data_IF_908481766239
#
_entry.id   IF_908481766239
#
_cell.length_a   1.000
_cell.length_b   1.000
_cell.length_c   1.000
_cell.angle_alpha   90.00
_cell.angle_beta   90.00
_cell.angle_gamma   90.00
#
_symmetry.space_group_name_H-M   'P 1'
#
loop_
_entity.id
_entity.type
_entity.pdbx_description
1 polymer ?
#
# COMPACT_ATOMS: atom_id res chain seq x y z
N UNK A 1 -20.25 8.78 22.16
CA UNK A 1 -18.69 8.72 21.64
C UNK A 1 -19.10 7.17 21.66
N UNK A 2 -19.66 6.45 20.02
CA UNK A 2 -19.70 5.37 20.00
C UNK A 2 -18.62 4.33 19.73
N UNK A 3 -18.15 3.12 19.96
CA UNK A 3 -17.01 2.55 19.64
C UNK A 3 -17.19 1.68 18.27
N UNK A 4 -16.52 1.90 17.49
CA UNK A 4 -16.47 1.69 16.06
C UNK A 4 -15.60 0.02 16.48
N UNK A 5 -16.23 -1.43 15.66
CA UNK A 5 -15.68 -2.54 15.36
C UNK A 5 -15.41 -2.84 14.12
N UNK A 6 -14.19 -3.16 13.62
CA UNK A 6 -13.68 -3.38 12.78
C UNK A 6 -13.31 -5.14 12.27
N UNK A 7 -14.00 -5.82 11.57
CA UNK A 7 -13.39 -7.31 11.51
C UNK A 7 -12.30 -7.56 10.90
N UNK A 8 -11.47 -7.74 11.28
CA UNK A 8 -10.25 -8.07 10.47
C UNK A 8 -9.96 -9.68 10.06
N UNK A 9 -9.83 -9.61 8.80
CA UNK A 9 -9.56 -11.29 8.30
C UNK A 9 -8.38 -11.14 7.73
N UNK A 10 -7.43 -11.90 8.60
CA UNK A 10 -5.36 -12.33 8.23
C UNK A 10 -5.80 -13.05 6.92
N UNK A 11 -5.36 -12.43 5.69
CA UNK A 11 -5.32 -13.31 4.57
C UNK A 11 -3.78 -13.80 4.12
N UNK A 12 -3.30 -15.28 3.83
CA UNK A 12 -2.07 -15.22 3.85
C UNK A 12 -2.20 -16.30 2.11
N UNK A 13 -0.48 -16.03 1.58
CA UNK A 13 -0.35 -16.48 0.73
C UNK A 13 1.33 -17.19 0.22
N UNK A 14 1.65 -18.42 0.47
CA UNK A 14 2.81 -18.32 0.00
C UNK A 14 3.15 -18.13 -1.45
N UNK A 15 4.64 -17.08 -1.35
CA UNK A 15 5.10 -16.68 -2.46
C UNK A 15 6.09 -17.45 -2.65
N UNK A 16 6.72 -18.64 -2.17
CA UNK A 16 7.60 -19.61 -2.68
C UNK A 16 7.52 -21.01 -3.49
N UNK A 17 5.85 -20.72 -3.18
CA UNK A 17 5.30 -22.03 -3.91
C UNK A 17 4.19 -21.63 -4.95
N UNK A 18 4.31 -20.51 -5.13
CA UNK A 18 2.70 -19.95 -5.75
C UNK A 18 3.76 -19.89 -7.33
N UNK A 19 2.79 -20.19 -8.48
CA UNK A 19 2.88 -19.74 -10.01
C UNK A 19 2.33 -18.82 -10.31
N UNK A 20 3.58 -17.59 -10.20
CA UNK A 20 2.86 -16.00 -10.60
C UNK A 20 3.05 -16.11 -12.11
N UNK A 21 2.06 -15.47 -12.43
CA UNK A 21 2.07 -14.59 -14.03
C UNK A 21 3.00 -13.76 -14.25
N UNK A 22 3.89 -14.03 -15.41
CA UNK A 22 4.74 -13.25 -15.81
C UNK A 22 3.93 -11.61 -15.77
N UNK A 23 4.36 -10.67 -15.89
CA UNK A 23 3.88 -9.12 -15.74
C UNK A 23 4.08 -8.72 -16.81
N UNK A 24 3.19 -8.49 -17.71
CA UNK A 24 2.81 -7.68 -18.98
C UNK A 24 2.96 -6.35 -18.56
N UNK A 25 3.76 -5.75 -19.35
CA UNK A 25 3.75 -4.08 -19.29
C UNK A 25 2.62 -3.88 -20.77
N UNK A 26 1.87 -2.44 -20.89
CA UNK A 26 1.60 -2.09 -21.66
C UNK A 26 3.07 -1.21 -22.66
N UNK A 27 2.71 -0.91 -24.09
CA UNK A 27 4.05 -0.13 -24.69
C UNK A 27 3.73 0.70 -24.48
N UNK A 28 5.23 1.16 -24.31
CA UNK A 28 5.74 2.49 -23.50
C UNK A 28 6.39 2.64 -21.98
N UNK A 29 5.90 1.66 -21.50
CA UNK A 29 6.47 0.85 -20.59
C UNK A 29 7.37 0.50 -19.83
N UNK A 30 8.20 0.74 -18.60
CA UNK A 30 9.23 -0.07 -18.45
C UNK A 30 9.20 -0.32 -16.86
N UNK A 31 10.00 -1.40 -16.18
CA UNK A 31 10.24 -1.57 -15.26
C UNK A 31 11.56 -1.04 -14.37
N UNK A 32 11.31 -0.18 -13.71
CA UNK A 32 12.74 0.70 -12.75
C UNK A 32 13.04 -0.05 -11.73
N UNK A 33 14.43 -0.13 -11.52
CA UNK A 33 14.95 -0.60 -9.63
C UNK A 33 14.03 0.24 -9.00
N UNK A 34 14.02 -0.14 -7.85
CA UNK A 34 13.68 0.46 -6.59
C UNK A 34 14.59 1.42 -6.46
N UNK A 35 14.19 3.08 -6.02
CA UNK A 35 15.26 4.12 -5.63
C UNK A 35 14.46 4.76 -4.41
N UNK A 36 15.22 5.16 -3.57
CA UNK A 36 15.01 6.24 -2.53
C UNK A 36 14.63 7.03 -2.95
N UNK A 37 15.38 8.34 -3.86
CA UNK A 37 14.57 9.23 -4.57
C UNK A 37 12.45 9.38 -4.71
N UNK A 38 12.10 7.98 -4.75
CA UNK A 38 10.71 7.57 -4.93
C UNK A 38 10.09 8.20 -3.62
N UNK A 39 10.82 7.56 -2.87
CA UNK A 39 9.76 7.26 -1.31
C UNK A 39 8.75 8.41 -1.03
N UNK A 40 9.07 9.73 -1.36
CA UNK A 40 8.30 10.87 -1.01
C UNK A 40 6.84 10.91 -1.94
N UNK A 41 7.34 10.76 -3.35
CA UNK A 41 6.08 10.31 -4.33
C UNK A 41 5.61 8.97 -3.83
N UNK A 42 6.03 7.75 -3.82
CA UNK A 42 5.49 6.70 -2.74
C UNK A 42 4.33 7.20 -1.36
N UNK A 43 5.38 8.09 -0.70
CA UNK A 43 4.08 8.20 0.50
C UNK A 43 3.04 9.41 0.22
N UNK A 44 3.14 9.85 -0.81
CA UNK A 44 2.04 11.09 -1.03
C UNK A 44 1.04 10.23 -1.45
N UNK A 45 1.25 9.76 -2.50
CA UNK A 45 0.01 8.66 -3.56
C UNK A 45 -0.52 7.27 -2.47
N UNK A 46 0.44 7.09 -1.14
CA UNK A 46 -0.15 6.30 -0.37
C UNK A 46 -1.41 6.86 0.40
N UNK A 47 -0.62 8.50 1.18
CA UNK A 47 -1.78 9.37 2.19
C UNK A 47 -2.79 9.42 1.16
N UNK A 48 -3.56 10.12 0.05
CA UNK A 48 -3.92 10.29 -0.74
C UNK A 48 -4.84 9.23 -1.03
N UNK A 49 -4.32 8.00 -1.06
CA UNK A 49 -5.31 6.88 -1.41
C UNK A 49 -6.45 6.40 0.02
N UNK A 50 -5.74 6.81 0.95
CA UNK A 50 -6.33 5.91 2.24
C UNK A 50 -6.55 7.29 3.59
N UNK A 51 -5.81 8.40 3.24
CA UNK A 51 -6.34 9.31 4.60
C UNK A 51 -7.99 9.37 4.59
N UNK A 52 -8.68 9.54 3.87
CA UNK A 52 -10.10 9.66 4.17
C UNK A 52 -11.01 7.76 3.93
N UNK A 53 -10.18 6.56 3.95
CA UNK A 53 -10.81 5.63 3.75
C UNK A 53 -10.78 5.13 5.52
N UNK A 54 -11.24 3.59 5.31
CA UNK A 54 -11.32 3.15 6.29
C UNK A 54 -10.31 2.56 7.06
N UNK A 55 -9.10 2.26 5.71
CA UNK A 55 -7.47 1.73 5.97
C UNK A 55 -6.85 3.17 6.83
N UNK A 56 -7.57 4.14 7.06
CA UNK A 56 -6.28 4.98 7.63
C UNK A 56 -6.43 5.08 9.47
N UNK A 57 -7.92 4.53 9.32
CA UNK A 57 -8.62 4.45 10.72
C UNK A 57 -8.15 2.84 11.33
N UNK A 58 -8.51 1.72 10.78
CA UNK A 58 -7.53 0.61 11.02
C UNK A 58 -5.64 0.52 10.83
N UNK A 59 -5.36 1.57 10.08
CA UNK A 59 -4.10 1.65 10.16
C UNK A 59 -3.54 2.78 10.46
N UNK A 60 -3.51 3.66 11.17
CA UNK A 60 -3.32 4.91 11.83
C UNK A 60 -1.79 5.60 10.99
N UNK A 61 -1.11 4.78 10.65
CA UNK A 61 -0.04 5.25 10.07
C UNK A 61 -0.13 5.32 8.53
N UNK A 62 -1.31 5.42 7.83
CA UNK A 62 -2.04 5.85 6.29
C UNK A 62 -2.40 6.90 6.54
N UNK A 63 -2.93 7.84 7.82
CA UNK A 63 -3.50 8.33 8.05
C UNK A 63 -2.82 9.80 7.80
N UNK A 64 -1.36 9.94 8.05
CA UNK A 64 -0.30 11.20 8.40
C UNK A 64 1.17 10.58 7.42
N UNK A 65 1.57 11.75 6.72
CA UNK A 65 2.44 11.65 5.54
C UNK A 65 3.76 10.83 6.09
N UNK A 66 3.95 11.14 7.27
CA UNK A 66 5.19 10.35 8.03
C UNK A 66 5.14 9.26 8.55
N UNK A 67 4.03 8.54 8.75
CA UNK A 67 3.54 7.41 8.83
C UNK A 67 3.48 6.32 7.21
N UNK A 68 3.05 7.31 6.16
CA UNK A 68 3.19 6.76 4.42
C UNK A 68 4.76 6.44 4.12
N UNK A 69 5.87 7.70 5.19
CA UNK A 69 7.34 7.73 4.06
C UNK A 69 7.95 6.66 5.01
N UNK A 70 7.82 6.08 6.37
CA UNK A 70 8.42 5.18 7.48
C UNK A 70 8.47 3.98 6.54
#
# INVERSE_FOLDING_TARGET
MGVAYYRRFRMEIDLGNVDLPEPVLPDGFHFRPWDSEDLERHARVKLQSFCDEIDSRVFPCLGEFTGCRN
#
